data_IF_461647645434
#
_entry.id   IF_461647645434
#
_cell.length_a   1.000
_cell.length_b   1.000
_cell.length_c   1.000
_cell.angle_alpha   90.00
_cell.angle_beta   90.00
_cell.angle_gamma   90.00
#
_symmetry.space_group_name_H-M   'P 1'
#
loop_
_entity.id
_entity.type
_entity.pdbx_description
1 polymer ?
#
# COMPACT_ATOMS: atom_id res chain seq x y z
N UNK A 1 10.15 2.09 2.26
CA UNK A 1 9.15 3.06 2.43
C UNK A 1 8.73 3.35 3.71
N UNK A 2 7.96 2.60 4.74
CA UNK A 2 7.68 2.88 6.00
C UNK A 2 8.92 3.89 7.28
N UNK A 3 10.08 3.42 6.30
CA UNK A 3 11.00 4.59 7.20
C UNK A 3 10.99 5.77 6.45
N UNK A 4 10.50 5.70 5.45
CA UNK A 4 10.16 7.25 5.37
C UNK A 4 9.27 7.99 6.31
N UNK A 5 7.93 7.28 6.45
CA UNK A 5 6.99 7.80 7.18
C UNK A 5 7.41 7.74 9.15
N UNK A 6 8.71 7.18 8.97
CA UNK A 6 9.35 6.96 10.56
C UNK A 6 10.06 8.50 10.28
N UNK A 7 10.54 8.88 9.61
CA UNK A 7 11.56 10.20 9.40
C UNK A 7 10.79 11.63 9.20
N UNK A 8 9.24 10.85 8.83
CA UNK A 8 8.27 12.45 8.55
C UNK A 8 7.67 12.53 10.32
N UNK A 9 7.77 11.87 11.06
CA UNK A 9 6.98 11.72 12.06
C UNK A 9 8.34 12.10 12.95
N UNK A 10 9.21 11.86 13.07
CA UNK A 10 10.49 12.38 13.50
C UNK A 10 10.85 13.58 13.45
N UNK A 11 10.75 14.38 12.07
CA UNK A 11 10.53 15.69 11.86
C UNK A 11 9.14 16.19 12.58
N UNK A 12 8.21 15.93 12.93
CA UNK A 12 6.65 16.49 13.22
C UNK A 12 6.58 17.00 12.01
N UNK A 13 6.03 16.48 10.98
CA UNK A 13 5.51 16.77 9.75
C UNK A 13 5.39 15.86 9.35
N UNK A 14 3.71 16.53 8.70
CA UNK A 14 2.54 15.11 7.97
C UNK A 14 3.34 14.32 7.01
N UNK A 15 3.43 13.09 6.89
CA UNK A 15 3.89 12.19 6.26
C UNK A 15 3.80 12.19 4.54
N UNK A 16 2.52 12.82 3.91
CA UNK A 16 2.60 13.31 2.53
C UNK A 16 3.33 14.81 2.20
N UNK A 17 3.37 15.47 3.29
CA UNK A 17 4.07 16.95 2.80
C UNK A 17 5.36 16.77 3.02
N UNK A 18 6.24 15.75 4.07
CA UNK A 18 7.33 15.80 4.14
C UNK A 18 7.68 14.76 2.64
N UNK A 19 6.78 13.91 2.23
CA UNK A 19 6.93 13.42 0.43
C UNK A 19 6.97 14.57 -0.45
N UNK A 20 6.34 15.26 -0.20
CA UNK A 20 6.51 16.52 -1.01
C UNK A 20 7.78 17.44 -1.31
N UNK A 21 8.21 17.81 0.20
CA UNK A 21 9.20 18.37 -0.09
C UNK A 21 10.36 17.91 -0.51
N UNK A 22 10.71 16.55 -0.30
CA UNK A 22 11.23 15.44 -0.81
C UNK A 22 11.56 15.34 -2.20
N UNK A 23 10.35 15.08 -2.73
CA UNK A 23 9.95 15.02 -4.16
C UNK A 23 9.51 16.08 -4.87
N UNK A 24 10.09 17.65 -4.99
CA UNK A 24 9.84 18.78 -5.60
C UNK A 24 10.37 19.09 -7.25
N UNK A 25 11.40 18.34 -7.04
CA UNK A 25 12.37 18.16 -8.37
C UNK A 25 11.94 16.95 -9.46
N UNK A 26 10.55 16.20 -8.57
CA UNK A 26 10.37 15.00 -9.29
C UNK A 26 9.23 14.53 -9.50
N UNK A 27 8.84 15.17 -10.60
CA UNK A 27 7.04 15.73 -11.09
C UNK A 27 6.10 14.04 -11.32
N UNK A 28 6.69 13.70 -12.14
CA UNK A 28 5.95 12.33 -11.84
C UNK A 28 5.82 11.54 -10.94
N UNK A 29 6.81 11.39 -9.91
CA UNK A 29 6.50 11.41 -8.34
C UNK A 29 5.41 11.97 -8.00
N UNK A 30 5.62 13.12 -7.96
CA UNK A 30 4.54 14.34 -7.26
C UNK A 30 2.91 13.71 -8.03
N UNK A 31 2.73 13.86 -9.01
CA UNK A 31 1.54 13.70 -9.52
C UNK A 31 0.80 12.18 -9.45
N UNK A 32 1.59 11.24 -8.71
CA UNK A 32 1.05 10.16 -8.85
C UNK A 32 0.93 9.99 -7.28
N UNK A 33 1.47 10.86 -6.37
CA UNK A 33 1.90 11.13 -4.71
C UNK A 33 0.34 11.92 -4.39
N UNK A 34 0.25 12.97 -5.23
CA UNK A 34 -0.73 13.96 -4.75
C UNK A 34 -2.06 12.91 -5.60
N UNK A 35 -2.34 12.48 -6.84
CA UNK A 35 -3.43 11.56 -7.27
C UNK A 35 -3.72 10.72 -6.09
N UNK A 36 -3.01 10.11 -5.72
CA UNK A 36 -3.46 9.00 -4.70
C UNK A 36 -3.88 9.71 -3.15
N UNK A 37 -3.13 10.61 -2.70
CA UNK A 37 -3.69 11.86 -1.61
C UNK A 37 -5.30 12.13 -1.95
N UNK A 38 -5.16 13.19 -3.40
CA UNK A 38 -6.50 13.88 -3.05
C UNK A 38 -7.97 13.02 -3.53
N UNK A 39 -7.77 11.34 -4.25
CA UNK A 39 -8.90 10.57 -4.32
C UNK A 39 -9.15 9.82 -2.87
N UNK A 40 -7.77 10.32 -2.11
CA UNK A 40 -8.18 9.50 -0.59
C UNK A 40 -8.65 10.26 0.31
N UNK A 41 -8.80 11.76 0.13
CA UNK A 41 -9.55 13.13 0.80
C UNK A 41 -8.45 13.01 1.50
N UNK A 42 -6.96 12.86 1.87
CA UNK A 42 -6.13 12.95 2.88
C UNK A 42 -6.45 14.72 3.33
N UNK A 43 -6.32 14.38 4.92
CA UNK A 43 -6.23 15.97 5.13
C UNK A 43 -7.55 15.79 5.90
N UNK A 44 -8.77 15.55 4.89
CA UNK A 44 -10.22 15.55 5.64
C UNK A 44 -10.32 14.82 6.65
N UNK A 45 -11.38 15.07 7.65
CA UNK A 45 -11.87 14.28 9.21
C UNK A 45 -11.82 12.61 8.50
N UNK A 46 -11.55 11.79 9.56
CA UNK A 46 -12.07 10.16 9.17
C UNK A 46 -12.84 10.34 9.89
N UNK A 47 -13.43 8.83 9.88
CA UNK A 47 -14.55 8.05 11.17
C UNK A 47 -13.72 7.38 11.99
N UNK A 48 -14.37 8.13 13.31
CA UNK A 48 -13.35 7.50 14.53
C UNK A 48 -12.85 6.07 14.38
N UNK A 49 -11.47 6.06 14.91
CA UNK A 49 -10.73 4.67 14.99
C UNK A 49 -10.28 3.91 13.05
N UNK A 50 -10.25 5.33 11.87
CA UNK A 50 -9.85 4.26 10.82
C UNK A 50 -8.30 5.65 10.51
N UNK A 51 -7.65 5.36 10.51
CA UNK A 51 -6.34 5.47 10.14
C UNK A 51 -5.86 5.59 8.21
N UNK A 52 -5.09 6.91 7.78
CA UNK A 52 -4.33 6.24 6.95
C UNK A 52 -3.02 6.36 6.82
N UNK A 53 -2.50 5.58 5.56
CA UNK A 53 -0.71 5.46 5.40
C UNK A 53 -1.13 5.38 4.38
N UNK A 54 0.04 6.25 3.60
CA UNK A 54 0.92 6.33 2.15
C UNK A 54 2.20 5.88 2.28
N UNK A 55 2.28 5.72 1.00
CA UNK A 55 3.57 4.95 0.14
C UNK A 55 3.37 5.56 -1.15
N UNK A 56 4.91 5.79 -1.75
CA UNK A 56 5.46 5.74 -3.37
C UNK A 56 6.33 4.93 -3.32
N UNK A 57 6.52 4.70 -5.03
CA UNK A 57 7.28 3.89 -5.14
C UNK A 57 7.51 4.26 -6.68
N UNK A 58 8.77 3.81 -7.73
CA UNK A 58 8.69 3.98 -8.76
C UNK A 58 10.20 2.73 -8.88
N UNK A 59 9.54 2.09 -9.63
CA UNK A 59 10.15 0.85 -10.39
C UNK A 59 9.47 0.14 -11.57
N UNK A 60 9.74 -0.79 -12.61
CA UNK A 60 9.52 -1.22 -13.76
C UNK A 60 9.12 -0.40 -15.00
N UNK A 61 9.79 1.10 -14.90
CA UNK A 61 9.79 2.00 -15.34
C UNK A 61 8.65 2.96 -15.11
N UNK A 62 7.22 2.92 -13.94
CA UNK A 62 6.31 3.79 -13.60
C UNK A 62 6.35 4.00 -12.15
N UNK A 63 5.33 4.88 -12.36
CA UNK A 63 5.66 5.82 -10.67
C UNK A 63 4.49 5.09 -9.92
N UNK A 64 3.86 4.85 -9.01
CA UNK A 64 3.05 4.56 -8.10
C UNK A 64 2.97 5.13 -6.78
N UNK A 65 1.68 5.18 -6.58
CA UNK A 65 1.59 5.45 -4.71
C UNK A 65 0.32 5.23 -4.56
N UNK A 66 0.18 4.68 -3.09
CA UNK A 66 -0.64 4.64 -2.18
C UNK A 66 -1.15 5.18 -0.86
N UNK A 67 -2.68 5.03 -0.99
CA UNK A 67 -3.19 5.58 0.51
C UNK A 67 -3.71 4.19 1.08
N UNK A 68 -3.72 3.72 2.38
CA UNK A 68 -4.60 2.62 2.81
C UNK A 68 -5.51 3.53 4.01
N UNK A 69 -6.36 3.18 3.88
CA UNK A 69 -7.61 3.59 5.11
C UNK A 69 -7.75 1.90 6.17
N UNK A 70 -7.13 2.16 7.36
CA UNK A 70 -7.18 0.84 8.29
C UNK A 70 -7.87 1.10 9.43
N UNK A 71 -8.16 -0.02 10.54
CA UNK A 71 -8.74 0.53 11.74
C UNK A 71 -7.71 -1.26 12.35
N UNK A 72 -7.25 -0.85 13.33
CA UNK A 72 -6.91 -1.58 14.59
C UNK A 72 -7.78 -1.70 15.72
N UNK A 73 -8.96 -2.76 15.96
CA UNK A 73 -9.34 -2.98 17.21
C UNK A 73 -8.61 -3.20 18.50
N UNK A 74 -9.36 -3.26 19.37
CA UNK A 74 -8.84 -3.74 20.69
C UNK A 74 -7.91 -4.73 21.38
N UNK A 75 -8.52 -5.67 20.36
CA UNK A 75 -7.82 -7.03 20.44
C UNK A 75 -6.67 -7.22 19.75
N UNK A 76 -6.38 -6.19 18.77
CA UNK A 76 -5.32 -5.70 17.73
C UNK A 76 -5.39 -6.50 16.53
N UNK A 77 -6.98 -6.56 16.30
CA UNK A 77 -7.41 -7.17 14.82
C UNK A 77 -7.21 -6.01 13.62
N UNK A 78 -6.19 -6.14 12.64
CA UNK A 78 -6.42 -5.04 11.43
C UNK A 78 -7.46 -5.23 10.48
N UNK A 79 -8.57 -4.22 10.01
CA UNK A 79 -8.89 -4.21 9.16
C UNK A 79 -8.92 -3.16 7.64
N UNK A 80 -8.00 -3.48 6.73
CA UNK A 80 -8.23 -2.94 5.85
C UNK A 80 -9.36 -2.03 4.99
N UNK A 81 -9.84 -1.15 4.87
CA UNK A 81 -11.63 -0.64 4.54
C UNK A 81 -11.16 -0.12 3.38
N UNK A 82 -10.17 0.70 2.51
CA UNK A 82 -9.88 0.82 1.50
C UNK A 82 -8.42 0.92 1.45
N UNK A 83 -8.38 1.02 -0.40
CA UNK A 83 -6.83 1.03 -0.93
C UNK A 83 -7.20 2.15 -1.82
N UNK A 84 -6.81 3.67 -1.99
CA UNK A 84 -6.37 4.37 -3.33
C UNK A 84 -5.22 4.02 -3.66
N UNK A 85 -5.03 3.41 -5.06
CA UNK A 85 -3.74 3.71 -5.91
C UNK A 85 -3.60 4.18 -7.09
N UNK A 86 -2.50 5.03 -7.09
CA UNK A 86 -2.11 5.77 -8.56
C UNK A 86 -1.38 5.15 -8.95
N UNK A 87 -1.05 5.16 -10.05
CA UNK A 87 -0.04 4.71 -11.34
C UNK A 87 -0.44 5.70 -12.48
N UNK A 88 1.20 6.20 -13.20
CA UNK A 88 1.20 6.23 -14.30
C UNK A 88 2.65 5.70 -14.84
N UNK A 89 2.05 4.79 -15.85
CA UNK A 89 2.62 4.18 -16.54
C UNK A 89 3.08 4.99 -18.41
N UNK A 90 3.11 6.23 -17.89
CA UNK A 90 3.32 6.92 -19.30
C UNK A 90 2.15 6.58 -20.74
N UNK A 91 2.35 5.74 -20.93
CA UNK A 91 1.01 5.42 -21.96
C UNK A 91 -0.24 4.89 -21.88
N UNK A 92 -1.33 4.97 -21.05
CA UNK A 92 -2.07 4.20 -20.65
C UNK A 92 -3.03 3.44 -22.25
N UNK A 93 -2.81 1.87 -22.16
CA UNK A 93 -3.44 1.89 -23.41
C UNK A 93 -5.11 1.05 -23.23
N UNK A 94 -4.92 0.46 -21.88
CA UNK A 94 -6.17 0.27 -21.71
C UNK A 94 -6.93 0.09 -20.20
N UNK A 95 -7.55 1.19 -20.00
CA UNK A 95 -7.64 1.81 -18.26
C UNK A 95 -7.99 0.89 -17.99
N UNK A 96 -9.15 -0.28 -18.26
CA UNK A 96 -9.99 -1.36 -17.51
C UNK A 96 -8.70 -2.60 -17.21
N UNK A 97 -7.51 -3.14 -17.87
CA UNK A 97 -6.90 -4.03 -17.60
C UNK A 97 -5.64 -3.45 -16.67
N UNK A 98 -5.46 -2.07 -16.53
CA UNK A 98 -4.17 -1.11 -15.64
C UNK A 98 -5.16 -1.66 -14.14
N UNK A 99 -6.46 -0.81 -14.21
CA UNK A 99 -7.30 -0.96 -13.28
C UNK A 99 -7.40 -2.85 -12.58
N UNK A 100 -7.60 -3.66 -13.12
CA UNK A 100 -8.27 -5.04 -13.13
C UNK A 100 -6.52 -5.61 -12.32
N UNK A 101 -5.25 -5.27 -13.08
CA UNK A 101 -3.92 -5.15 -12.24
C UNK A 101 -3.75 -4.54 -11.14
N UNK A 102 -4.23 -3.54 -10.74
CA UNK A 102 -3.81 -2.87 -9.63
C UNK A 102 -4.94 -3.38 -8.58
N UNK A 103 -6.10 -4.05 -8.36
CA UNK A 103 -6.95 -4.81 -7.72
C UNK A 103 -6.23 -6.21 -7.55
N UNK A 104 -5.41 -7.16 -8.50
CA UNK A 104 -4.86 -7.78 -8.06
C UNK A 104 -3.03 -7.64 -7.49
N UNK A 105 -2.81 -6.28 -7.68
CA UNK A 105 -1.76 -5.76 -6.74
C UNK A 105 -1.78 -6.08 -5.57
N UNK A 106 -3.39 -5.33 -4.93
CA UNK A 106 -4.01 -5.15 -3.59
C UNK A 106 -4.05 -6.46 -3.45
N UNK A 107 -4.64 -7.34 -4.09
CA UNK A 107 -5.08 -8.92 -3.70
C UNK A 107 -3.67 -9.40 -2.68
N UNK A 108 -2.79 -9.79 -4.16
CA UNK A 108 -1.71 -10.46 -3.64
C UNK A 108 -0.68 -9.88 -2.81
N UNK A 109 -0.25 -8.48 -2.94
CA UNK A 109 0.25 -7.50 -1.64
C UNK A 109 -0.11 -7.43 -0.59
N UNK A 110 -2.28 -7.74 -0.05
CA UNK A 110 -2.36 -7.96 1.10
C UNK A 110 -2.19 -9.25 1.49
N UNK A 111 -2.02 -10.46 0.78
CA UNK A 111 -2.02 -11.64 1.40
C UNK A 111 -0.65 -12.24 1.54
N UNK A 112 0.52 -11.48 0.99
CA UNK A 112 1.84 -11.30 1.16
C UNK A 112 1.95 -10.75 2.43
N UNK A 113 1.68 -9.74 3.00
CA UNK A 113 1.67 -8.92 4.06
C UNK A 113 0.78 -9.59 5.46
N UNK A 114 -0.29 -10.02 4.94
CA UNK A 114 -1.35 -10.76 6.25
C UNK A 114 -0.55 -12.14 6.32
N UNK A 115 -0.73 -12.84 5.36
CA UNK A 115 -0.99 -14.61 5.66
C UNK A 115 0.51 -15.20 5.24
N UNK A 116 0.99 -14.52 3.70
CA UNK A 116 1.90 -15.18 2.85
C UNK A 116 3.59 -15.61 3.21
N UNK A 117 3.27 -16.19 4.73
CA UNK A 117 4.44 -17.15 5.17
C UNK A 117 4.64 -18.30 4.56
N UNK A 118 5.81 -18.94 4.17
CA UNK A 118 6.18 -20.14 3.34
C UNK A 118 7.32 -20.70 4.68
N UNK A 119 6.91 -21.59 5.68
CA UNK A 119 7.79 -22.20 6.74
C UNK A 119 8.76 -23.35 6.04
N UNK A 120 9.86 -23.45 6.61
CA UNK A 120 11.01 -24.31 6.00
C UNK A 120 11.61 -24.64 7.20
N UNK A 121 10.67 -26.52 7.32
CA UNK A 121 11.29 -27.43 8.08
C UNK A 121 12.38 -28.84 7.73
N UNK A 122 13.32 -28.72 8.31
CA UNK A 122 13.99 -29.72 7.37
C UNK A 122 14.75 -29.70 6.01
N UNK A 123 14.49 -28.32 5.67
CA UNK A 123 14.96 -28.14 4.52
C UNK A 123 13.93 -28.21 3.44
N UNK A 124 11.89 -28.83 3.41
CA UNK A 124 11.34 -28.63 2.62
C UNK A 124 10.28 -27.25 3.17
N UNK A 125 9.60 -27.08 2.22
CA UNK A 125 7.79 -26.41 2.75
C UNK A 125 7.12 -27.14 3.64
N UNK A 126 6.63 -26.12 4.82
CA UNK A 126 5.65 -26.73 5.50
C UNK A 126 4.48 -26.75 4.84
N UNK A 127 4.11 -25.52 4.46
CA UNK A 127 2.41 -25.25 3.56
C UNK A 127 2.85 -25.83 2.06
N UNK A 128 1.69 -26.73 1.72
CA UNK A 128 1.83 -27.51 0.53
C UNK A 128 0.81 -27.12 -0.34
N UNK A 129 -0.05 -26.68 -0.28
CA UNK A 129 -1.75 -26.52 -0.67
C UNK A 129 -2.22 -25.28 -0.22
N UNK A 130 -3.12 -24.69 -0.52
CA UNK A 130 -4.07 -23.43 -0.27
C UNK A 130 -4.69 -23.77 0.92
N UNK A 131 -5.07 -25.19 1.51
CA UNK A 131 -5.52 -25.50 2.89
C UNK A 131 -4.47 -24.96 3.82
N UNK A 132 -3.17 -24.88 3.95
CA UNK A 132 -2.24 -24.64 4.50
C UNK A 132 -1.72 -23.47 4.45
N UNK A 133 -1.41 -22.84 3.19
CA UNK A 133 -1.00 -21.63 2.53
C UNK A 133 -2.25 -20.45 2.59
N UNK A 134 -2.46 -19.56 3.40
CA UNK A 134 -3.57 -18.80 3.72
C UNK A 134 -3.28 -17.84 2.39
N UNK A 135 -4.41 -17.78 1.74
CA UNK A 135 -4.49 -16.50 0.77
C UNK A 135 -5.29 -15.70 0.64
N UNK A 136 -5.25 -14.10 0.75
CA UNK A 136 -6.81 -13.31 0.85
C UNK A 136 -7.98 -13.96 0.14
N UNK A 137 -9.39 -14.19 1.10
CA UNK A 137 -10.19 -14.44 0.30
C UNK A 137 -11.07 -12.83 0.01
N UNK A 138 -12.09 -12.85 -0.80
CA UNK A 138 -12.98 -11.91 -1.34
C UNK A 138 -13.73 -11.23 -0.54
N UNK A 139 -13.98 -12.16 0.51
CA UNK A 139 -14.62 -10.98 2.04
C UNK A 139 -13.61 -10.08 2.87
N UNK A 140 -12.36 -10.30 2.63
CA UNK A 140 -11.46 -9.62 3.28
C UNK A 140 -10.55 -8.38 2.34
N UNK A 141 -10.99 -8.35 1.10
CA UNK A 141 -10.53 -7.31 0.36
C UNK A 141 -10.91 -5.81 0.52
N UNK A 142 -9.99 -4.70 0.64
CA UNK A 142 -10.73 -3.61 0.70
C UNK A 142 -11.26 -3.23 -0.15
N UNK A 143 -11.70 -2.15 -0.07
CA UNK A 143 -12.78 -0.85 -1.44
C UNK A 143 -11.06 -0.97 -2.44
N UNK A 144 -10.94 -1.04 -3.34
CA UNK A 144 -9.74 -0.87 -4.68
C UNK A 144 -10.29 0.27 -5.36
N UNK A 145 -9.33 1.70 -4.98
CA UNK A 145 -10.14 2.73 -6.32
C UNK A 145 -8.51 2.88 -6.92
N UNK A 146 -8.73 2.90 -8.63
CA UNK A 146 -7.37 3.16 -8.85
C UNK A 146 -7.78 5.11 -9.86
N UNK A 147 -6.66 5.29 -10.12
CA UNK A 147 -6.03 6.32 -10.35
C UNK A 147 -4.93 6.63 -11.35
N UNK A 148 -5.58 6.58 -12.58
CA UNK A 148 -4.91 6.57 -13.71
C UNK A 148 -4.25 7.83 -14.41
N UNK A 149 -2.63 8.35 -14.11
CA UNK A 149 -1.96 9.76 -14.11
C UNK A 149 -1.23 9.53 -15.49
N UNK A 150 -1.78 9.17 -16.41
CA UNK A 150 -0.99 9.05 -17.86
C UNK A 150 -0.17 10.76 -18.15
N UNK A 151 1.30 10.17 -18.60
CA UNK A 151 1.99 11.42 -19.38
C UNK A 151 2.61 11.66 -20.87
N UNK A 152 1.66 10.20 -20.68
CA UNK A 152 2.09 9.70 -22.87
C UNK A 152 3.31 10.23 -23.17
N UNK A 153 4.68 10.11 -22.25
CA UNK A 153 5.89 10.50 -22.93
C UNK A 153 6.97 9.39 -22.65
N UNK A 154 6.74 8.18 -22.00
CA UNK A 154 6.97 6.90 -21.84
C UNK A 154 6.35 5.94 -21.83
N UNK A 155 6.84 4.75 -22.10
CA UNK A 155 6.27 3.24 -21.65
C UNK A 155 6.69 2.23 -20.56
N UNK A 156 6.02 2.59 -19.97
CA UNK A 156 6.29 1.65 -18.01
C UNK A 156 5.33 0.28 -18.31
N UNK A 157 5.72 -0.57 -17.30
CA UNK A 157 5.21 -1.58 -17.18
C UNK A 157 3.64 -1.19 -16.00
N UNK A 158 3.05 -2.17 -15.73
CA UNK A 158 2.16 -1.88 -14.94
C UNK A 158 1.49 -3.45 -13.95
N UNK A 159 2.23 -4.46 -13.94
CA UNK A 159 2.07 -5.97 -13.74
C UNK A 159 2.82 -5.85 -12.19
N UNK A 160 3.69 -5.06 -11.99
CA UNK A 160 3.90 -5.26 -10.78
C UNK A 160 4.24 -3.52 -9.83
N UNK A 161 4.50 -2.24 -10.46
CA UNK A 161 4.31 -1.12 -9.77
C UNK A 161 3.88 -0.73 -8.52
N UNK A 162 2.40 -0.89 -8.56
CA UNK A 162 1.30 -1.00 -7.50
C UNK A 162 1.44 -1.93 -6.48
N UNK A 163 2.48 -2.93 -6.91
CA UNK A 163 2.13 -3.86 -5.28
C UNK A 163 3.64 -3.12 -4.70
N UNK A 164 4.44 -2.91 -4.68
CA UNK A 164 5.43 -1.93 -4.12
C UNK A 164 4.51 -1.46 -2.37
N UNK A 165 3.49 -0.33 -3.00
CA UNK A 165 3.08 0.48 -2.44
C UNK A 165 2.07 -0.54 -1.58
N UNK A 166 1.44 -1.17 -1.80
CA UNK A 166 0.37 -1.75 -0.87
C UNK A 166 0.93 -1.92 0.89
N UNK A 167 1.93 -3.06 0.86
CA UNK A 167 2.21 -3.30 2.50
C UNK A 167 2.56 -2.26 2.81
N UNK A 168 3.38 -1.36 2.78
CA UNK A 168 4.18 -0.01 2.94
C UNK A 168 2.75 1.10 3.65
N UNK A 169 2.16 1.16 2.35
CA UNK A 169 0.77 2.08 2.90
C UNK A 169 -0.19 1.39 4.10
N UNK A 170 -0.44 0.03 4.29
CA UNK A 170 -0.84 -0.60 5.49
C UNK A 170 -0.16 -0.35 6.12
N UNK A 171 0.95 -0.60 6.68
CA UNK A 171 2.20 -0.75 8.19
C UNK A 171 2.10 0.89 8.76
N UNK A 172 2.31 2.14 7.53
CA UNK A 172 2.19 3.49 7.67
C UNK A 172 0.75 3.62 8.35
N UNK A 173 -0.20 3.52 8.30
CA UNK A 173 -1.76 3.17 8.60
C UNK A 173 -1.77 2.71 9.96
N UNK A 174 -0.99 1.78 10.29
CA UNK A 174 -1.07 1.19 11.55
C UNK A 174 -0.19 1.66 12.22
N UNK A 175 0.91 2.24 12.28
CA UNK A 175 1.56 3.01 13.03
C UNK A 175 1.04 4.21 13.09
N UNK A 176 0.20 5.26 12.34
CA UNK A 176 -0.60 6.23 12.63
C UNK A 176 -2.20 5.60 13.52
N UNK A 177 -2.48 4.26 13.28
CA UNK A 177 -3.50 3.82 14.45
C UNK A 177 -2.79 3.37 16.15
N UNK A 178 -1.68 3.19 15.84
CA UNK A 178 -0.87 2.12 17.00
C UNK A 178 0.16 3.14 17.86
N UNK A 179 0.67 4.16 16.82
CA UNK A 179 2.29 4.52 17.37
C UNK A 179 3.20 3.75 17.79
N UNK A 180 3.13 2.78 16.90
CA UNK A 180 4.29 1.11 17.12
C UNK A 180 4.98 0.54 15.46
N UNK A 181 5.87 1.23 15.24
CA UNK A 181 5.72 0.65 13.89
C UNK A 181 6.15 -1.01 13.85
N UNK A 182 5.39 -1.36 12.43
CA UNK A 182 5.11 -3.43 12.59
C UNK A 182 6.68 -3.54 11.46
N UNK A 183 7.74 -4.53 12.27
CA UNK A 183 8.86 -4.79 10.83
C UNK A 183 9.04 -5.85 10.81
N UNK A 184 8.62 -6.73 10.87
CA UNK A 184 8.06 -8.06 10.59
C UNK A 184 6.74 -8.45 9.65
N UNK A 185 6.90 -9.55 8.87
CA UNK A 185 5.81 -9.85 8.29
C UNK A 185 5.93 -11.73 8.17
N UNK A 186 4.72 -12.16 7.96
CA UNK A 186 3.30 -11.46 7.99
C UNK A 186 2.77 -11.37 9.14
N UNK A 187 1.55 -10.21 9.32
CA UNK A 187 0.98 -9.68 9.70
C UNK A 187 0.13 -10.36 10.90
N UNK A 188 -0.41 -11.62 10.62
CA UNK A 188 -0.84 -12.63 11.24
C UNK A 188 -0.01 -13.17 12.47
N UNK A 189 1.35 -13.31 12.49
CA UNK A 189 2.33 -13.45 13.53
C UNK A 189 2.89 -12.32 14.78
N UNK A 190 2.04 -10.81 13.67
CA UNK A 190 2.56 -9.68 14.53
C UNK A 190 1.61 -9.32 15.76
N UNK A 191 1.54 -8.66 17.20
CA UNK A 191 1.01 -8.34 18.04
C UNK A 191 1.12 -6.76 17.45
N UNK A 192 -0.25 -6.10 17.14
CA UNK A 192 -0.52 -4.54 16.80
C UNK A 192 -0.41 -3.81 18.07
N UNK A 193 -1.56 -4.64 19.11
CA UNK A 193 -1.46 -3.31 20.74
C UNK A 193 -0.84 -4.29 21.91
#
# INVERSE_FOLDING_TARGET
ECFIDEAARAAGTDPLEFRRALMRNHPKHLAVLNAAAEKADWGKPLPPGIHRGIAQFMGYGSYSAAVAEVSVSSEGKLRVHRMVMAINCGHAVNPNQIAAQVEASVAFGLTATMYGECNVDKGRMVEQNFDTYQIMRLAEMPKVETVIVPTYDFWGGVGEPTICVVAPSVMNAIYAATSKPVRSLPLKNAKLI
#
